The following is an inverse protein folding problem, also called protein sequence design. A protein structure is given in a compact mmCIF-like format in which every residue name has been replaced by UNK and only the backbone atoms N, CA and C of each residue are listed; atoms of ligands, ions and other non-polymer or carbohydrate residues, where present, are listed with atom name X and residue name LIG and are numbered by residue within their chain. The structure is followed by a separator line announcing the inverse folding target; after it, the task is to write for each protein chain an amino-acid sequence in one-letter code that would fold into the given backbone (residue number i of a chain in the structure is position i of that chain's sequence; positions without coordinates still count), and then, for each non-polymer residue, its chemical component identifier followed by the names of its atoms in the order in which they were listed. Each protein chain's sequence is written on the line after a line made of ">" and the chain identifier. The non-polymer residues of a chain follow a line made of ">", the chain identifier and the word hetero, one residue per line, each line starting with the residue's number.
data_IF_136724865269
#
_entry.id   IF_136724865269
#
_cell.length_a   1.000
_cell.length_b   1.000
_cell.length_c   1.000
_cell.angle_alpha   90.00
_cell.angle_beta   90.00
_cell.angle_gamma   90.00
#
_symmetry.space_group_name_H-M   'P 1'
#
loop_
_entity.id
_entity.type
_entity.pdbx_description
1 polymer ?
#
# COMPACT_ATOMS: atom_id res chain seq x y z
N UNK A 1 -18.05 17.56 -5.36
CA UNK A 1 -16.92 16.13 -5.48
C UNK A 1 -15.96 17.35 -5.93
N UNK A 2 -15.21 17.78 -4.93
CA UNK A 2 -13.90 18.69 -5.34
C UNK A 2 -13.02 17.83 -6.11
N UNK A 3 -12.57 18.52 -7.28
CA UNK A 3 -11.62 17.55 -8.67
C UNK A 3 -10.11 18.05 -7.77
N UNK A 4 -9.37 17.10 -7.57
CA UNK A 4 -8.02 17.27 -6.82
C UNK A 4 -7.26 17.91 -8.01
N UNK A 5 -6.49 18.16 -7.82
CA UNK A 5 -5.19 19.26 -8.94
C UNK A 5 -4.57 18.25 -9.68
N UNK A 6 -4.88 17.14 -9.94
CA UNK A 6 -4.23 15.86 -10.80
C UNK A 6 -5.11 15.66 -11.42
N UNK A 7 -6.60 15.45 -11.37
CA UNK A 7 -7.85 14.65 -11.66
C UNK A 7 -8.27 16.09 -12.64
N UNK A 8 -7.45 17.06 -12.06
CA UNK A 8 -8.18 18.17 -12.84
C UNK A 8 -7.08 18.56 -14.38
N UNK A 9 -5.81 18.52 -13.88
CA UNK A 9 -4.51 18.25 -14.91
C UNK A 9 -4.82 16.90 -15.90
N UNK A 10 -5.41 16.10 -15.61
CA UNK A 10 -5.95 14.82 -16.30
C UNK A 10 -7.00 15.09 -17.17
N UNK A 11 -7.95 15.67 -16.80
CA UNK A 11 -8.88 16.16 -17.18
C UNK A 11 -9.07 17.15 -18.21
N UNK A 12 -8.30 18.11 -18.44
CA UNK A 12 -7.67 19.14 -19.05
C UNK A 12 -7.09 18.26 -20.16
N UNK A 13 -6.14 17.72 -19.63
CA UNK A 13 -5.54 16.79 -20.75
C UNK A 13 -6.05 16.05 -21.72
N UNK A 14 -7.41 15.08 -21.42
CA UNK A 14 -8.39 14.75 -22.05
C UNK A 14 -8.64 15.40 -23.03
N UNK A 15 -9.28 16.31 -22.44
CA UNK A 15 -10.35 17.71 -23.40
C UNK A 15 -9.15 18.15 -24.58
N UNK A 16 -7.49 18.77 -24.06
CA UNK A 16 -6.98 18.96 -25.37
C UNK A 16 -6.70 18.01 -25.92
N UNK A 17 -6.32 16.67 -26.00
CA UNK A 17 -5.87 15.90 -27.05
C UNK A 17 -6.87 15.59 -27.72
N UNK A 18 -8.41 15.05 -26.90
CA UNK A 18 -9.49 15.23 -28.07
C UNK A 18 -9.65 16.31 -28.61
N UNK A 19 -9.32 17.83 -28.61
CA UNK A 19 -9.25 18.58 -29.87
C UNK A 19 -8.46 18.54 -30.68
N UNK A 20 -7.49 18.05 -30.16
CA UNK A 20 -5.92 17.48 -30.79
C UNK A 20 -6.63 16.87 -32.45
N UNK A 21 -7.24 15.62 -31.66
CA UNK A 21 -7.58 14.47 -32.13
C UNK A 21 -8.45 14.65 -33.66
N UNK A 22 -9.40 15.53 -33.51
CA UNK A 22 -10.69 16.37 -34.30
C UNK A 22 -9.65 16.75 -35.41
N UNK A 23 -8.58 18.00 -34.93
CA UNK A 23 -7.99 18.68 -36.33
C UNK A 23 -7.03 17.88 -36.75
N UNK A 24 -5.98 16.70 -36.02
CA UNK A 24 -5.56 16.03 -37.17
C UNK A 24 -6.17 14.96 -37.94
N UNK A 25 -4.84 15.11 -38.93
CA UNK A 25 -5.81 13.77 -39.95
C UNK A 25 -5.55 12.21 -39.09
N UNK A 26 -6.62 11.60 -39.89
CA UNK A 26 -6.99 10.46 -38.93
C UNK A 26 -5.75 9.15 -39.20
N UNK A 27 -4.71 9.45 -39.96
CA UNK A 27 -3.64 8.47 -40.30
C UNK A 27 -2.48 8.64 -39.35
N UNK A 28 -2.44 9.65 -38.38
CA UNK A 28 -1.82 10.10 -36.73
C UNK A 28 -1.98 9.41 -36.16
N UNK A 29 -1.10 8.76 -34.93
CA UNK A 29 -1.13 8.26 -33.43
C UNK A 29 -1.19 8.83 -32.73
N UNK A 30 -2.19 9.99 -32.74
CA UNK A 30 -2.36 10.80 -31.49
C UNK A 30 -3.31 10.04 -30.24
N UNK A 31 -4.04 8.99 -30.48
CA UNK A 31 -4.38 8.35 -29.25
C UNK A 31 -3.44 8.17 -28.33
N UNK A 32 -2.34 7.86 -28.47
CA UNK A 32 -1.33 7.20 -27.55
C UNK A 32 -0.91 8.51 -26.63
N UNK A 33 -1.38 9.93 -26.55
CA UNK A 33 -1.70 10.77 -25.71
C UNK A 33 -2.62 10.51 -24.94
N UNK A 34 -3.51 9.80 -25.06
CA UNK A 34 -4.28 9.86 -24.14
C UNK A 34 -3.94 8.72 -22.79
N UNK A 35 -3.59 7.84 -23.16
CA UNK A 35 -2.49 6.72 -22.40
C UNK A 35 -1.68 8.12 -21.11
N UNK A 36 -0.77 8.64 -22.05
CA UNK A 36 -0.01 10.00 -20.73
C UNK A 36 -1.63 10.25 -19.63
N UNK A 37 -2.33 10.62 -19.69
CA UNK A 37 -3.42 10.87 -19.19
C UNK A 37 -3.73 10.03 -17.89
N UNK A 38 -4.26 8.56 -18.65
CA UNK A 38 -4.05 7.59 -17.76
C UNK A 38 -3.08 7.47 -16.55
N UNK A 39 -1.64 7.39 -17.24
CA UNK A 39 -0.36 7.40 -16.28
C UNK A 39 -0.58 8.81 -15.17
N UNK A 40 -1.08 9.60 -15.65
CA UNK A 40 -1.50 10.73 -14.77
C UNK A 40 -2.39 10.89 -13.46
N UNK A 41 -3.18 10.14 -13.74
CA UNK A 41 -4.05 9.51 -12.48
C UNK A 41 -3.64 7.99 -12.10
N UNK A 42 -2.29 7.49 -12.48
CA UNK A 42 -2.40 5.62 -12.23
C UNK A 42 -1.91 5.75 -10.20
N UNK A 43 -2.07 6.54 -9.37
CA UNK A 43 -1.84 7.04 -8.18
C UNK A 43 -3.48 7.09 -7.72
N UNK A 44 -4.30 7.18 -8.26
CA UNK A 44 -5.41 7.54 -7.85
C UNK A 44 -5.90 6.59 -7.34
N UNK A 45 -7.69 6.67 -6.88
CA UNK A 45 -8.54 5.80 -6.85
C UNK A 45 -9.17 4.84 -7.51
N UNK A 46 -8.59 3.59 -7.22
CA UNK A 46 -9.28 2.46 -8.37
C UNK A 46 -10.54 3.34 -10.05
N UNK A 47 -11.96 3.84 -8.84
CA UNK A 47 -12.92 4.04 -9.44
C UNK A 47 -12.13 5.69 -10.28
N UNK A 48 -11.14 6.57 -10.05
CA UNK A 48 -10.93 7.03 -11.12
C UNK A 48 -9.99 6.97 -12.10
N UNK A 49 -9.43 6.01 -11.89
CA UNK A 49 -8.61 5.62 -12.90
C UNK A 49 -9.33 4.69 -14.10
N UNK A 50 -10.47 3.93 -13.37
CA UNK A 50 -11.63 3.53 -14.43
C UNK A 50 -12.33 4.39 -15.17
N UNK A 51 -12.56 5.47 -14.46
CA UNK A 51 -13.57 6.50 -14.50
C UNK A 51 -12.92 7.45 -16.12
N UNK A 52 -11.62 7.37 -15.75
CA UNK A 52 -10.77 8.56 -16.86
C UNK A 52 -10.55 6.80 -18.14
N UNK A 53 -10.38 5.65 -17.59
CA UNK A 53 -9.98 5.22 -19.02
C UNK A 53 -11.67 5.12 -19.92
N UNK A 54 -12.67 4.63 -19.06
CA UNK A 54 -13.76 5.03 -19.65
C UNK A 54 -13.96 6.44 -20.54
N UNK A 55 -13.61 7.20 -19.99
CA UNK A 55 -14.12 9.07 -20.77
C UNK A 55 -13.44 8.59 -21.73
N UNK A 56 -12.02 8.19 -21.37
CA UNK A 56 -10.81 8.03 -23.16
C UNK A 56 -10.93 7.03 -24.11
N UNK A 57 -11.89 6.14 -23.50
CA UNK A 57 -12.51 4.96 -24.91
C UNK A 57 -13.54 5.61 -25.58
N UNK A 58 -14.53 6.86 -24.58
CA UNK A 58 -15.73 7.24 -25.28
C UNK A 58 -15.38 8.24 -26.45
N UNK A 59 -14.00 8.89 -25.97
CA UNK A 59 -13.58 10.00 -26.85
C UNK A 59 -13.10 9.63 -28.01
N UNK A 60 -12.28 8.63 -28.05
CA UNK A 60 -11.81 7.60 -28.82
C UNK A 60 -13.12 7.16 -29.84
N UNK A 61 -14.11 6.49 -29.14
CA UNK A 61 -14.90 6.04 -29.90
C UNK A 61 -15.85 7.25 -30.72
N UNK A 62 -15.95 8.73 -30.05
CA UNK A 62 -17.12 9.63 -30.60
C UNK A 62 -16.24 10.44 -31.81
N UNK A 63 -14.55 10.16 -31.59
CA UNK A 63 -13.73 10.94 -32.81
C UNK A 63 -14.40 10.05 -34.01
N UNK A 64 -13.97 8.46 -33.50
CA UNK A 64 -14.28 7.73 -34.99
C UNK A 64 -15.66 8.42 -35.83
N UNK A 65 -16.70 8.08 -34.67
CA UNK A 65 -17.84 8.96 -35.51
C UNK A 65 -18.25 10.07 -36.35
N UNK A 66 -17.62 10.80 -35.68
CA UNK A 66 -17.27 12.08 -36.24
C UNK A 66 -16.57 12.35 -37.67
N UNK A 67 -15.54 11.19 -37.53
CA UNK A 67 -15.08 11.09 -38.71
C UNK A 67 -15.68 10.58 -39.96
N UNK A 68 -16.18 9.39 -39.41
CA UNK A 68 -17.43 8.76 -40.69
C UNK A 68 -18.33 9.66 -41.09
N UNK A 69 -19.06 10.76 -40.03
CA UNK A 69 -20.25 11.31 -40.83
C UNK A 69 -19.53 12.60 -41.58
N UNK A 70 -18.00 12.94 -41.54
CA UNK A 70 -17.60 14.03 -42.09
C UNK A 70 -16.84 13.29 -43.84
N UNK A 71 -17.46 11.64 -43.67
CA UNK A 71 -17.20 11.42 -45.00
C UNK A 71 -15.51 11.08 -45.21
N UNK A 72 -14.65 11.35 -44.06
CA UNK A 72 -13.26 10.47 -44.42
C UNK A 72 -13.06 8.94 -45.05
N UNK A 73 -12.80 8.79 -45.83
CA UNK A 73 -12.25 6.94 -46.18
C UNK A 73 -11.18 6.50 -45.21
N UNK A 74 -12.22 6.08 -44.77
CA UNK A 74 -11.99 4.59 -43.46
C UNK A 74 -10.83 4.05 -43.92
N UNK A 75 -10.02 4.36 -43.51
CA UNK A 75 -8.56 2.99 -44.18
C UNK A 75 -8.49 1.65 -42.79
N UNK A 76 -8.33 0.99 -43.93
CA UNK A 76 -8.29 0.04 -42.15
C UNK A 76 -7.11 0.46 -41.34
N UNK A 77 -5.79 1.00 -41.76
CA UNK A 77 -5.10 1.53 -40.74
C UNK A 77 -5.66 2.36 -39.59
N UNK A 78 -6.43 3.21 -40.06
CA UNK A 78 -7.27 3.68 -38.96
C UNK A 78 -8.05 2.55 -37.63
N UNK A 79 -8.52 1.91 -38.29
CA UNK A 79 -9.82 1.30 -37.38
C UNK A 79 -8.55 0.52 -36.35
N UNK A 80 -7.36 0.17 -36.98
CA UNK A 80 -6.65 -0.91 -36.21
C UNK A 80 -5.77 0.05 -35.10
N UNK A 81 -5.02 1.02 -35.35
CA UNK A 81 -4.74 2.12 -34.69
C UNK A 81 -5.52 2.49 -33.47
N UNK A 82 -6.68 3.11 -33.88
CA UNK A 82 -7.57 2.92 -32.66
C UNK A 82 -7.94 2.16 -31.77
N UNK A 83 -8.45 0.67 -32.34
CA UNK A 83 -8.18 -1.21 -31.57
C UNK A 83 -7.00 -1.31 -30.63
N UNK A 84 -5.31 -0.93 -30.87
CA UNK A 84 -4.54 -0.91 -30.26
C UNK A 84 -4.94 0.39 -29.22
N UNK A 85 -5.21 1.44 -29.34
CA UNK A 85 -4.94 2.45 -28.36
C UNK A 85 -5.81 2.10 -27.21
N UNK A 86 -6.98 1.82 -27.24
CA UNK A 86 -7.89 1.29 -26.54
C UNK A 86 -7.90 0.00 -26.00
N UNK A 87 -7.10 -1.17 -26.63
CA UNK A 87 -6.68 -2.18 -25.58
C UNK A 87 -5.28 -2.19 -24.75
N UNK A 88 -4.73 -0.71 -25.28
CA UNK A 88 -2.97 -0.26 -24.40
C UNK A 88 -3.97 0.40 -23.19
N UNK A 89 -5.64 1.12 -23.14
CA UNK A 89 -5.44 1.70 -22.33
C UNK A 89 -6.18 0.93 -20.97
N UNK A 90 -6.90 0.07 -21.89
CA UNK A 90 -8.08 -1.15 -20.97
C UNK A 90 -6.16 -2.03 -20.38
N UNK A 91 -5.26 -2.44 -20.59
CA UNK A 91 -4.10 -2.81 -19.98
C UNK A 91 -3.54 -2.01 -19.25
N UNK A 92 -3.34 -0.65 -19.31
CA UNK A 92 -2.41 -0.01 -18.33
C UNK A 92 -3.55 0.51 -16.80
N UNK A 93 -5.10 0.36 -17.48
CA UNK A 93 -6.13 0.51 -16.62
C UNK A 93 -5.95 -0.48 -15.63
N UNK A 94 -5.81 -2.33 -16.14
CA UNK A 94 -5.79 -3.03 -15.30
C UNK A 94 -5.15 -2.96 -14.30
N UNK A 95 -3.66 -3.03 -15.44
CA UNK A 95 -2.17 -2.91 -14.15
C UNK A 95 -2.25 -1.84 -12.92
N UNK A 96 -2.51 -0.59 -13.25
CA UNK A 96 -3.13 0.38 -12.44
C UNK A 96 -3.72 0.14 -10.82
N UNK A 97 -5.02 -0.40 -11.65
CA UNK A 97 -5.76 -0.91 -10.71
C UNK A 97 -5.34 -2.03 -9.81
N UNK A 98 -4.77 -2.73 -10.22
CA UNK A 98 -3.56 -4.18 -9.54
C UNK A 98 -2.84 -3.59 -8.39
N UNK A 99 -1.86 -2.91 -9.46
CA UNK A 99 -0.77 -1.96 -8.40
C UNK A 99 -1.05 -0.97 -7.18
N UNK A 100 -2.35 -0.07 -7.19
CA UNK A 100 -2.61 0.62 -6.40
C UNK A 100 -2.77 -0.53 -5.09
N UNK A 101 -4.04 -1.52 -5.23
CA UNK A 101 -4.60 -2.49 -4.65
C UNK A 101 -3.39 -2.90 -3.76
N UNK A 102 -2.34 -3.54 -4.53
CA UNK A 102 -0.92 -3.78 -3.77
C UNK A 102 -0.62 -3.30 -2.86
N UNK A 103 -0.13 -1.60 -3.58
CA UNK A 103 0.85 -0.91 -2.62
C UNK A 103 -0.57 -0.23 -0.97
N UNK A 104 -1.95 -0.54 -1.69
CA UNK A 104 -2.39 -0.27 -0.23
C UNK A 104 -2.44 -1.39 0.57
N UNK A 105 -2.60 -2.44 0.38
CA UNK A 105 -2.05 -3.69 1.39
C UNK A 105 -0.64 -3.73 1.96
N UNK A 106 -0.03 -3.47 1.24
CA UNK A 106 1.71 -3.12 1.56
C UNK A 106 1.59 -2.17 2.74
N UNK A 107 0.96 -1.02 2.84
CA UNK A 107 1.12 0.42 3.33
C UNK A 107 0.69 0.00 4.85
N UNK A 108 -1.03 -0.91 4.71
CA UNK A 108 -2.00 -1.26 6.00
C UNK A 108 -0.76 -2.21 6.73
N UNK A 109 -0.41 -3.54 6.26
CA UNK A 109 0.66 -4.20 6.66
C UNK A 109 1.84 -3.65 7.54
N UNK A 110 2.76 -2.58 7.11
CA UNK A 110 3.50 -1.97 7.45
C UNK A 110 3.14 -1.32 8.62
N UNK A 111 1.69 -0.19 8.57
CA UNK A 111 0.90 0.26 10.18
C UNK A 111 0.97 -0.67 10.89
N UNK A 112 -0.06 -1.92 10.67
CA UNK A 112 0.16 -3.03 11.55
C UNK A 112 1.21 -3.48 12.26
N UNK A 113 2.65 -3.91 11.94
CA UNK A 113 3.71 -4.03 11.74
C UNK A 113 4.37 -3.07 12.42
N UNK A 114 4.16 -2.02 12.77
CA UNK A 114 4.61 -0.70 13.49
C UNK A 114 4.06 -0.42 14.48
N UNK A 115 2.56 -0.86 14.72
CA UNK A 115 1.66 -0.72 15.90
C UNK A 115 2.49 -1.91 16.64
N UNK A 116 2.54 -3.21 16.15
CA UNK A 116 2.76 -3.72 17.22
C UNK A 116 4.44 -3.73 17.67
N UNK A 117 5.16 -2.78 16.57
CA UNK A 117 6.57 -2.53 17.41
C UNK A 117 6.41 -1.25 18.50
N UNK A 118 5.09 -0.86 18.39
CA UNK A 118 4.74 0.40 19.77
C UNK A 118 4.47 -0.40 20.84
N UNK A 119 3.88 -1.60 20.60
CA UNK A 119 3.11 -1.83 22.16
C UNK A 119 4.26 -2.66 22.39
N UNK A 120 5.28 -3.76 21.63
CA UNK A 120 6.41 -4.30 22.10
C UNK A 120 7.49 -3.06 22.86
N UNK A 121 7.41 -1.99 22.71
CA UNK A 121 8.28 -0.86 23.29
C UNK A 121 7.46 -0.46 24.48
N UNK A 122 6.20 -0.12 24.37
CA UNK A 122 5.63 -0.23 25.69
C UNK A 122 6.23 -1.61 27.05
N UNK A 123 5.45 -2.90 26.38
CA UNK A 123 5.74 -3.76 26.91
C UNK A 123 6.98 -3.96 27.86
N UNK A 124 7.95 -3.53 26.90
CA UNK A 124 9.42 -3.30 27.35
C UNK A 124 10.00 -2.26 28.17
N UNK A 125 9.40 -1.60 27.90
CA UNK A 125 9.53 -0.15 28.74
C UNK A 125 8.68 -0.33 30.34
N UNK A 126 7.69 -0.75 30.43
CA UNK A 126 6.55 -0.83 31.60
C UNK A 126 7.14 -2.14 32.43
N UNK A 127 6.48 -3.43 32.06
CA UNK A 127 6.53 -4.66 32.34
C UNK A 127 7.97 -5.53 32.52
N UNK A 128 9.09 -5.35 31.46
CA UNK A 128 10.36 -6.09 31.82
C UNK A 128 11.00 -4.80 32.96
N UNK A 129 11.20 -3.78 33.36
CA UNK A 129 11.50 -3.10 34.15
C UNK A 129 11.45 -3.06 35.27
N UNK A 130 10.22 -3.74 35.44
CA UNK A 130 9.88 -4.09 36.72
C UNK A 130 10.39 -5.37 37.73
N UNK A 131 10.55 -5.96 36.97
CA UNK A 131 11.63 -7.56 37.46
C UNK A 131 12.68 -7.22 37.30
N UNK A 132 13.67 -6.59 36.47
CA UNK A 132 14.74 -6.54 36.33
C UNK A 132 14.94 -4.99 37.30
N UNK A 133 14.49 -4.15 38.14
CA UNK A 133 14.23 -3.11 39.41
C UNK A 133 14.55 -4.07 40.47
N UNK A 134 13.77 -5.23 40.45
CA UNK A 134 13.50 -5.73 41.68
C UNK A 134 14.68 -7.04 41.95
N UNK A 135 15.36 -7.73 40.63
CA UNK A 135 16.38 -7.89 40.64
C UNK A 135 17.78 -7.17 41.03
N UNK A 136 17.59 -6.17 40.54
CA UNK A 136 19.15 -5.26 40.88
C UNK A 136 18.90 -4.60 42.25
N UNK A 137 17.31 -4.29 42.99
CA UNK A 137 17.63 -4.80 44.01
C UNK A 137 17.64 -5.38 44.94
N UNK A 138 17.86 -6.67 44.85
CA UNK A 138 17.68 -8.19 45.80
C UNK A 138 18.98 -7.80 45.52
N UNK A 139 19.81 -7.75 44.37
CA UNK A 139 21.64 -7.79 44.47
C UNK A 139 22.28 -7.10 45.24
N UNK A 140 21.96 -5.31 44.96
CA UNK A 140 22.11 -4.29 46.34
C UNK A 140 22.04 -4.90 47.40
N UNK A 141 20.89 -5.58 47.79
CA UNK A 141 20.71 -5.82 49.43
C UNK A 141 21.72 -6.92 50.08
N UNK A 142 21.62 -7.82 49.17
CA UNK A 142 22.71 -8.62 48.89
C UNK A 142 24.30 -8.27 48.75
N UNK A 143 24.65 -7.48 48.47
CA UNK A 143 26.42 -7.06 48.36
C UNK A 143 26.50 -6.18 49.44
N UNK A 144 25.30 -5.58 50.50
CA UNK A 144 25.54 -4.68 51.39
C UNK A 144 25.79 -5.11 52.52
N UNK A 145 25.31 -5.98 52.97
CA UNK A 145 25.25 -6.90 54.49
C UNK A 145 24.05 -7.96 54.55
N UNK A 146 23.96 -8.98 53.63
CA UNK A 146 23.55 -10.02 53.74
C UNK A 146 23.86 -10.86 55.05
N UNK A 147 22.92 -11.04 55.93
CA UNK A 147 22.92 -12.37 57.19
C UNK A 147 22.26 -13.48 56.78
N UNK A 148 23.07 -14.53 57.22
CA UNK A 148 22.57 -15.98 56.56
C UNK A 148 20.66 -15.99 56.55
N UNK A 149 20.40 -15.74 57.12
CA UNK A 149 19.15 -15.69 57.63
C UNK A 149 18.05 -15.19 56.35
N UNK A 150 18.54 -14.14 55.95
CA UNK A 150 17.54 -13.13 55.25
C UNK A 150 18.27 -13.95 53.74
N UNK A 151 19.61 -14.72 53.16
CA UNK A 151 19.87 -14.37 52.24
C UNK A 151 19.16 -15.89 51.42
N UNK A 152 18.41 -16.60 52.32
CA UNK A 152 17.40 -17.17 51.91
C UNK A 152 16.16 -16.55 51.09
N UNK A 153 15.82 -15.97 51.51
CA UNK A 153 14.55 -14.78 51.66
C UNK A 153 14.85 -14.55 49.83
N UNK A 154 16.01 -13.55 50.09
CA UNK A 154 16.24 -12.77 48.86
C UNK A 154 16.23 -13.84 47.97
N UNK A 155 16.94 -14.34 47.72
CA UNK A 155 17.47 -16.23 47.32
C UNK A 155 15.74 -16.13 46.57
N UNK A 156 14.89 -16.76 47.34
CA UNK A 156 13.52 -16.68 46.90
C UNK A 156 12.63 -15.88 45.92
N UNK A 157 12.83 -14.41 46.50
CA UNK A 157 12.76 -13.55 45.37
C UNK A 157 13.38 -12.95 44.27
N UNK A 158 14.43 -13.34 44.16
CA UNK A 158 15.54 -13.40 42.86
C UNK A 158 14.88 -14.64 41.97
N UNK A 159 14.44 -14.97 42.34
CA UNK A 159 14.30 -16.41 41.46
C UNK A 159 12.88 -16.25 41.28
N UNK A 160 11.75 -15.71 42.19
CA UNK A 160 9.92 -15.07 41.63
C UNK A 160 10.77 -14.15 40.78
N UNK A 161 11.40 -13.08 40.81
CA UNK A 161 11.53 -11.97 39.76
C UNK A 161 12.14 -11.94 38.31
N UNK A 162 13.43 -13.56 38.03
CA UNK A 162 13.91 -14.15 37.49
C UNK A 162 12.78 -14.84 36.25
N UNK A 163 11.90 -15.36 37.00
CA UNK A 163 10.81 -16.28 36.60
C UNK A 163 9.91 -15.11 35.77
N UNK A 164 9.49 -14.06 36.53
CA UNK A 164 8.33 -13.36 35.98
C UNK A 164 8.97 -12.44 34.76
N UNK A 165 10.57 -12.36 34.60
CA UNK A 165 10.86 -11.94 33.94
C UNK A 165 11.42 -12.76 31.98
N UNK A 166 11.37 -13.89 32.31
CA UNK A 166 11.62 -15.15 31.56
C UNK A 166 9.90 -15.36 31.26
N UNK A 167 9.04 -15.18 31.66
CA UNK A 167 7.47 -15.24 31.28
C UNK A 167 7.46 -13.83 30.38
N UNK A 168 7.55 -12.69 30.86
CA UNK A 168 7.49 -11.62 30.35
C UNK A 168 8.33 -11.84 28.83
N UNK A 169 9.56 -12.62 28.81
CA UNK A 169 10.12 -12.55 27.27
C UNK A 169 9.82 -13.34 26.52
N UNK A 170 9.01 -14.60 26.94
CA UNK A 170 8.28 -15.67 26.15
C UNK A 170 7.21 -14.66 25.95
N UNK A 171 6.22 -14.58 26.28
CA UNK A 171 5.26 -13.69 25.80
C UNK A 171 5.84 -12.41 24.36
N UNK A 172 6.54 -12.20 24.88
CA UNK A 172 6.84 -10.79 24.31
C UNK A 172 7.52 -11.81 22.73
N UNK A 173 7.93 -13.00 23.08
CA UNK A 173 8.75 -13.33 21.44
C UNK A 173 7.41 -13.98 21.10
N UNK A 174 6.12 -14.40 21.33
CA UNK A 174 5.63 -15.33 20.69
C UNK A 174 4.30 -13.83 20.28
N UNK A 175 4.53 -13.34 20.62
CA UNK A 175 3.95 -11.81 20.59
C UNK A 175 4.46 -11.19 18.83
N UNK A 176 5.47 -11.11 18.87
CA UNK A 176 6.20 -10.96 17.68
C UNK A 176 6.29 -11.93 16.62
N UNK A 177 6.11 -13.31 17.09
CA UNK A 177 5.94 -14.13 15.76
C UNK A 177 4.82 -14.37 14.92
N UNK A 178 3.20 -14.09 16.17
CA UNK A 178 2.56 -13.55 15.60
C UNK A 178 2.03 -12.43 14.44
N UNK A 179 2.69 -11.57 15.03
CA UNK A 179 2.65 -10.21 14.32
C UNK A 179 3.71 -10.69 12.79
N UNK A 180 4.84 -11.15 12.58
CA UNK A 180 5.46 -11.98 11.74
C UNK A 180 4.87 -12.71 10.42
N UNK A 181 4.15 -13.90 11.83
CA UNK A 181 3.13 -14.76 10.55
C UNK A 181 2.12 -14.24 9.98
N UNK A 182 1.64 -13.06 10.73
CA UNK A 182 0.11 -12.68 9.87
C UNK A 182 0.38 -11.88 9.08
N UNK A 183 1.62 -11.53 8.80
CA UNK A 183 2.02 -10.42 7.82
C UNK A 183 2.34 -11.28 5.87
N UNK A 184 3.04 -12.80 6.74
CA UNK A 184 3.29 -13.38 5.89
C UNK A 184 1.70 -14.13 4.96
N UNK A 185 1.32 -14.38 5.60
CA UNK A 185 -0.02 -14.85 5.59
C UNK A 185 -0.86 -14.24 4.11
N UNK A 186 -1.09 -13.02 4.82
CA UNK A 186 -1.75 -11.76 3.76
C UNK A 186 -1.00 -12.14 2.76
N UNK A 187 -0.10 -12.37 2.67
CA UNK A 187 1.16 -11.60 1.32
C UNK A 187 0.43 -12.97 0.59
N UNK A 188 0.57 -14.31 0.70
CA UNK A 188 0.47 -15.18 -0.06
C UNK A 188 -0.97 -15.62 -0.38
N UNK A 189 -1.80 -15.27 0.64
CA UNK A 189 -3.96 -14.81 0.15
C UNK A 189 -3.59 -14.18 -0.82
N UNK A 190 -2.68 -12.86 -1.34
CA UNK A 190 -3.11 -11.95 -1.76
C UNK A 190 -2.67 -12.68 -3.44
N UNK A 191 -1.32 -13.41 -3.33
CA UNK A 191 -0.56 -13.61 -4.51
C UNK A 191 -1.05 -14.93 -5.10
N UNK A 192 -2.11 -15.59 -4.52
CA UNK A 192 -2.71 -16.70 -5.15
C UNK A 192 -4.55 -16.31 -5.49
N UNK A 193 -4.58 -15.12 -5.94
CA UNK A 193 -5.80 -14.33 -6.65
C UNK A 193 -5.41 -14.28 -8.00
#
# INVERSE_FOLDING_TARGET
>A
MSLNKVQLISALGLAAVFIIDIVTPTDYTVDILYLCCILAVFKQSIQTIIGFSFSACLLISLSLLIAVENGLMLNLSVWVNRGISIFAICIVAYIAAHYNKLSQLSRDKEKQYSKALEDMLFITSHQVRKPVANILGLVNLIDKDADASSLKEYHEHLQASASELDTIIKELNNFMEQAEQDQHTELDNFTAL
#
